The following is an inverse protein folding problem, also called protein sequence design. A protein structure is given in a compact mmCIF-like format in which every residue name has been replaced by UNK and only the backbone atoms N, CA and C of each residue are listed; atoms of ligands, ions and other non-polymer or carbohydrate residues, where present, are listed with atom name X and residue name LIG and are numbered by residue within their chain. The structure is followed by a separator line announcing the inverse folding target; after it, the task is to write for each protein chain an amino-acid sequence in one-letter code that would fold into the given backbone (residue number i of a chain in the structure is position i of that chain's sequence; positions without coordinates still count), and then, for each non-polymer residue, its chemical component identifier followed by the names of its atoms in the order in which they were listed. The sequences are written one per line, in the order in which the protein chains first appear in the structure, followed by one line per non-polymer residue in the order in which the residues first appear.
data_IF_214529080610
#
_entry.id   IF_214529080610
#
_cell.length_a   1.000
_cell.length_b   1.000
_cell.length_c   1.000
_cell.angle_alpha   90.00
_cell.angle_beta   90.00
_cell.angle_gamma   90.00
#
_symmetry.space_group_name_H-M   'P 1'
#
loop_
_entity.id
_entity.type
_entity.pdbx_description
1 polymer ?
#
# COMPACT_ATOMS: atom_id res chain seq x y z
N UNK A 1 17.39 2.94 24.34
CA UNK A 1 17.46 4.59 23.54
C UNK A 1 17.40 5.21 24.69
N UNK A 2 17.80 6.25 24.73
CA UNK A 2 17.59 7.40 26.17
C UNK A 2 17.76 8.69 24.90
N UNK A 3 17.19 9.76 26.19
CA UNK A 3 16.94 10.96 25.90
C UNK A 3 17.35 11.80 26.81
N UNK A 4 17.79 12.59 26.93
CA UNK A 4 18.32 14.10 27.42
C UNK A 4 17.11 14.80 27.95
N UNK A 5 16.72 14.71 29.06
CA UNK A 5 15.38 15.65 29.69
C UNK A 5 16.16 17.33 30.38
N UNK A 6 16.54 16.81 30.89
CA UNK A 6 17.66 17.86 31.49
C UNK A 6 19.06 17.90 31.39
N UNK A 7 19.70 19.20 31.31
CA UNK A 7 21.94 18.76 31.52
C UNK A 7 21.97 16.99 32.13
N UNK A 8 22.42 16.06 31.35
CA UNK A 8 22.99 15.05 31.94
C UNK A 8 21.94 13.89 32.79
N UNK A 9 20.73 14.25 32.50
CA UNK A 9 19.90 13.47 32.73
C UNK A 9 18.86 12.49 31.64
N UNK A 10 19.42 11.20 31.62
CA UNK A 10 18.98 10.43 30.67
C UNK A 10 17.91 9.67 30.86
N UNK A 11 17.08 9.67 30.13
CA UNK A 11 15.53 8.69 30.32
C UNK A 11 15.58 7.89 29.35
N UNK A 12 15.24 6.73 29.59
CA UNK A 12 15.07 5.70 28.64
C UNK A 12 13.46 6.29 27.99
N UNK A 13 13.40 5.81 26.35
CA UNK A 13 12.05 5.91 25.80
C UNK A 13 11.26 5.74 26.36
N UNK A 14 10.92 4.01 26.85
CA UNK A 14 9.84 3.51 27.59
C UNK A 14 9.34 3.97 29.21
N UNK A 15 10.00 4.95 29.21
CA UNK A 15 9.79 6.20 31.05
C UNK A 15 9.12 7.29 30.36
N UNK A 16 8.84 7.42 29.38
CA UNK A 16 8.37 8.88 28.72
C UNK A 16 6.56 8.96 28.55
N UNK A 17 6.39 8.06 29.81
CA UNK A 17 5.25 7.96 29.75
C UNK A 17 4.10 7.58 28.75
N UNK A 18 4.21 7.44 27.52
CA UNK A 18 3.50 6.62 26.30
C UNK A 18 2.27 5.53 26.40
N UNK A 19 1.41 5.56 26.45
CA UNK A 19 0.19 4.90 27.25
C UNK A 19 -0.10 4.88 25.73
N UNK A 20 -1.22 3.58 25.43
CA UNK A 20 -2.29 3.69 24.49
C UNK A 20 -3.57 5.17 24.54
N UNK A 21 -3.79 5.67 23.59
CA UNK A 21 -4.19 7.44 23.74
C UNK A 21 -3.57 8.28 23.46
N UNK A 22 -2.24 8.19 24.17
CA UNK A 22 -1.43 9.25 24.08
C UNK A 22 -0.65 9.67 23.06
N UNK A 23 -0.47 10.39 22.55
CA UNK A 23 0.64 11.45 21.75
C UNK A 23 1.49 12.58 22.25
N UNK A 24 2.71 12.77 21.78
CA UNK A 24 3.21 13.80 22.29
C UNK A 24 4.86 14.55 21.11
N UNK A 25 5.13 15.42 21.39
CA UNK A 25 6.12 16.06 20.41
C UNK A 25 7.01 16.66 21.35
N UNK A 26 8.50 15.90 21.65
CA UNK A 26 9.49 16.95 21.83
C UNK A 26 10.66 17.54 20.95
N UNK A 27 11.11 19.09 20.82
CA UNK A 27 11.51 19.32 20.20
C UNK A 27 12.91 19.44 20.70
N UNK A 28 14.13 19.14 19.89
CA UNK A 28 15.35 19.53 20.34
C UNK A 28 16.49 18.75 20.92
N UNK A 29 15.79 17.13 21.07
CA UNK A 29 16.27 16.45 21.94
C UNK A 29 17.78 16.19 21.46
N UNK A 30 18.47 15.45 22.67
CA UNK A 30 20.18 14.71 22.49
C UNK A 30 19.77 13.12 22.90
N UNK A 31 20.05 12.38 21.78
CA UNK A 31 19.04 10.58 21.93
C UNK A 31 21.10 10.09 21.95
N UNK A 32 20.98 9.12 22.84
CA UNK A 32 22.09 7.96 22.90
C UNK A 32 21.18 6.61 22.53
N UNK A 33 22.22 6.20 21.53
CA UNK A 33 22.41 4.47 21.33
C UNK A 33 23.50 4.14 21.13
N UNK A 34 24.44 4.73 20.60
CA UNK A 34 26.20 4.33 20.82
C UNK A 34 26.83 5.52 20.36
N UNK A 35 26.38 6.74 19.57
CA UNK A 35 26.85 7.84 19.43
C UNK A 35 25.50 9.03 19.73
N UNK A 36 26.26 9.96 20.25
CA UNK A 36 25.38 11.11 21.18
C UNK A 36 25.24 12.11 19.57
N UNK A 37 23.66 12.11 19.42
CA UNK A 37 22.68 12.55 18.35
C UNK A 37 22.12 13.85 18.64
N UNK A 38 22.36 14.99 18.09
CA UNK A 38 21.75 16.38 18.66
C UNK A 38 20.62 16.90 17.25
N UNK A 39 19.76 17.68 17.75
CA UNK A 39 18.94 18.41 16.68
C UNK A 39 18.04 17.67 15.89
N UNK A 40 17.29 16.39 16.98
CA UNK A 40 16.27 15.90 15.70
C UNK A 40 15.08 16.10 17.10
N UNK A 41 13.85 15.96 16.75
CA UNK A 41 12.77 16.22 17.44
C UNK A 41 12.30 14.80 17.26
N UNK A 42 11.43 14.44 18.76
CA UNK A 42 10.61 13.56 18.71
C UNK A 42 9.27 13.23 18.53
N UNK A 43 8.45 12.86 17.66
CA UNK A 43 7.04 12.12 17.92
C UNK A 43 6.83 10.96 18.65
N UNK A 44 5.79 11.00 19.18
CA UNK A 44 5.60 9.87 20.10
C UNK A 44 4.00 9.40 20.06
N UNK A 45 3.79 8.40 19.51
CA UNK A 45 1.93 7.77 19.20
C UNK A 45 1.82 6.66 19.76
N UNK A 46 1.26 6.16 20.62
CA UNK A 46 -0.03 4.96 21.00
C UNK A 46 -1.11 5.26 20.72
N UNK A 47 -1.86 4.59 19.43
CA UNK A 47 -3.10 4.56 18.84
C UNK A 47 -3.87 3.77 19.91
N UNK A 48 -5.03 4.29 20.98
CA UNK A 48 -5.91 3.64 21.31
C UNK A 48 -6.56 2.21 20.99
N UNK A 49 -6.71 1.73 21.94
CA UNK A 49 -7.14 0.12 21.41
C UNK A 49 -8.95 0.41 21.05
N UNK A 50 -9.06 0.12 19.96
CA UNK A 50 -10.45 0.23 19.27
C UNK A 50 -10.78 -1.53 18.26
N UNK A 51 -12.28 -1.13 18.90
CA UNK A 51 -12.84 -2.80 18.06
C UNK A 51 -11.86 -3.79 18.32
N UNK A 52 -11.27 -4.30 19.57
CA UNK A 52 -10.62 -5.70 19.41
C UNK A 52 -8.74 -5.28 18.63
N UNK A 53 -8.82 -4.47 17.95
CA UNK A 53 -7.56 -4.13 17.42
C UNK A 53 -6.42 -3.33 18.33
N UNK A 54 -5.64 -4.07 18.73
CA UNK A 54 -4.31 -3.36 19.77
C UNK A 54 -3.01 -3.09 19.12
N UNK A 55 -2.47 -1.83 19.18
CA UNK A 55 -1.30 -1.25 18.73
C UNK A 55 -0.81 -2.39 19.90
N UNK A 56 0.06 -3.00 19.80
CA UNK A 56 0.97 -3.90 21.12
C UNK A 56 1.77 -3.14 21.35
N UNK A 57 2.94 -1.82 20.53
CA UNK A 57 3.60 -0.82 20.85
C UNK A 57 3.47 0.38 20.13
N UNK A 58 4.04 1.42 20.97
CA UNK A 58 3.49 3.42 20.65
C UNK A 58 4.42 3.24 19.83
N UNK A 59 4.48 4.11 18.89
CA UNK A 59 5.56 4.60 17.76
C UNK A 59 6.48 5.89 18.74
N UNK A 60 7.67 5.42 18.31
CA UNK A 60 8.62 6.93 18.67
C UNK A 60 9.53 6.98 17.49
N UNK A 61 9.31 8.20 17.22
CA UNK A 61 9.71 8.44 15.69
C UNK A 61 10.79 10.07 15.46
N UNK A 62 11.85 9.40 15.53
CA UNK A 62 12.94 10.47 15.14
C UNK A 62 12.55 11.44 13.99
N UNK A 63 12.38 12.73 13.97
CA UNK A 63 12.04 13.60 13.12
C UNK A 63 12.34 15.12 13.12
N UNK A 64 12.80 15.35 11.89
CA UNK A 64 13.28 17.15 11.81
C UNK A 64 11.53 17.54 10.97
N UNK A 65 10.39 17.13 10.97
CA UNK A 65 9.58 17.74 10.41
C UNK A 65 8.59 18.55 11.19
N UNK A 66 9.24 19.18 12.41
CA UNK A 66 8.96 20.10 13.34
C UNK A 66 7.01 20.30 13.84
N UNK A 67 6.29 18.98 13.69
CA UNK A 67 5.17 18.77 14.02
C UNK A 67 4.87 17.72 14.26
N UNK A 68 4.31 16.97 15.47
CA UNK A 68 3.51 15.83 15.56
C UNK A 68 2.80 15.18 14.13
N UNK A 69 1.99 16.16 13.81
CA UNK A 69 0.93 15.97 12.68
C UNK A 69 1.99 15.09 11.58
N UNK A 70 2.73 16.11 11.10
CA UNK A 70 3.49 15.71 9.94
C UNK A 70 4.97 14.38 9.76
N UNK A 71 5.20 14.53 11.10
CA UNK A 71 5.55 13.33 11.85
C UNK A 71 4.98 11.98 11.43
N UNK A 72 3.90 11.75 11.86
CA UNK A 72 2.76 10.52 11.88
C UNK A 72 2.42 10.39 10.63
N UNK A 73 2.48 11.49 10.06
CA UNK A 73 1.56 11.27 8.51
C UNK A 73 2.99 10.77 7.36
N UNK A 74 4.60 10.95 7.99
CA UNK A 74 5.40 11.12 7.14
C UNK A 74 5.49 9.40 7.44
N UNK A 75 5.75 8.90 8.78
CA UNK A 75 6.04 7.57 9.26
C UNK A 75 4.69 7.01 8.63
N UNK A 76 3.40 6.85 8.81
CA UNK A 76 2.21 6.46 7.65
C UNK A 76 2.78 5.83 6.40
N UNK A 77 3.77 6.82 5.74
CA UNK A 77 3.45 6.60 4.53
C UNK A 77 4.76 5.47 4.00
N UNK A 78 5.44 4.58 5.65
CA UNK A 78 6.63 3.95 5.46
C UNK A 78 5.32 2.66 4.67
N UNK A 79 4.43 2.19 5.54
CA UNK A 79 3.75 1.16 4.99
C UNK A 79 3.28 1.07 3.18
N UNK A 80 3.16 2.12 2.85
CA UNK A 80 3.18 2.12 1.35
C UNK A 80 4.09 0.82 0.36
N UNK A 81 5.52 1.18 0.90
CA UNK A 81 6.83 0.51 0.61
C UNK A 81 6.60 -1.29 1.07
N UNK A 82 5.72 -1.14 2.05
CA UNK A 82 5.64 -3.00 2.25
C UNK A 82 4.50 -2.97 1.15
N UNK A 83 3.77 -2.22 1.13
CA UNK A 83 1.93 -2.62 0.21
C UNK A 83 2.57 -3.43 -1.39
N UNK A 84 3.81 -2.16 -1.80
CA UNK A 84 4.80 -2.51 -3.17
C UNK A 84 5.63 -3.86 -3.13
N UNK A 85 5.99 -4.06 -2.18
CA UNK A 85 6.66 -5.19 -2.17
C UNK A 85 6.01 -6.84 -1.90
N UNK A 86 4.78 -6.47 -1.00
CA UNK A 86 3.71 -7.60 -1.43
C UNK A 86 2.81 -7.41 -2.80
N UNK A 87 2.79 -6.53 -3.12
CA UNK A 87 1.83 -7.03 -5.07
C UNK A 87 3.18 -7.19 -5.90
N UNK A 88 4.08 -6.70 -5.73
CA UNK A 88 5.60 -7.42 -6.69
C UNK A 88 5.40 -9.31 -6.27
N UNK A 89 5.72 -9.44 -4.93
CA UNK A 89 5.99 -10.81 -4.50
C UNK A 89 4.88 -11.66 -4.83
N UNK A 90 3.75 -11.30 -4.82
CA UNK A 90 2.28 -12.00 -5.10
C UNK A 90 2.21 -12.66 -6.70
N UNK A 91 2.47 -11.60 -8.03
CA UNK A 91 3.01 -11.52 -9.17
C UNK A 91 3.84 -12.73 -9.44
N UNK A 92 4.98 -12.86 -8.83
CA UNK A 92 5.89 -13.57 -9.00
C UNK A 92 5.29 -15.47 -8.56
N UNK A 93 4.50 -15.40 -7.95
CA UNK A 93 3.75 -16.60 -7.56
C UNK A 93 2.52 -17.19 -8.23
N UNK A 94 1.94 -16.11 -8.90
CA UNK A 94 0.46 -16.50 -9.83
C UNK A 94 1.62 -16.71 -11.49
N UNK A 95 2.93 -15.85 -11.63
CA UNK A 95 3.34 -16.46 -12.55
C UNK A 95 3.60 -17.77 -13.05
N UNK A 96 3.71 -18.53 -11.63
CA UNK A 96 3.75 -20.51 -11.46
C UNK A 96 2.86 -21.17 -11.99
N UNK A 97 1.68 -20.67 -12.12
CA UNK A 97 0.57 -21.51 -12.33
C UNK A 97 -0.50 -21.22 -11.02
N UNK A 98 -1.76 -20.81 -11.53
CA UNK A 98 -2.98 -21.31 -10.41
C UNK A 98 -2.74 -22.63 -9.97
N UNK A 99 -3.16 -23.14 -8.73
CA UNK A 99 -3.63 -23.99 -7.97
C UNK A 99 -3.61 -23.43 -6.59
N UNK A 100 -4.79 -23.09 -5.55
CA UNK A 100 -4.35 -23.19 -4.50
C UNK A 100 -4.93 -24.26 -3.55
N UNK A 101 -3.48 -25.19 -2.89
CA UNK A 101 -3.23 -25.25 -1.71
C UNK A 101 -2.36 -26.38 -1.68
N UNK A 102 -1.08 -26.03 -0.31
CA UNK A 102 -0.36 -26.83 0.07
C UNK A 102 1.06 -27.11 -0.68
N UNK A 103 1.37 -25.73 -0.85
CA UNK A 103 2.99 -26.17 -0.43
C UNK A 103 3.44 -25.21 0.44
N UNK A 104 3.59 -25.48 1.64
CA UNK A 104 4.19 -24.74 2.81
C UNK A 104 5.71 -24.44 2.27
N UNK A 105 6.00 -23.63 2.41
CA UNK A 105 7.47 -23.28 3.23
C UNK A 105 8.30 -23.97 2.09
N UNK A 106 8.90 -23.56 1.52
CA UNK A 106 10.53 -22.72 1.26
C UNK A 106 10.93 -21.72 0.15
N UNK A 107 10.36 -21.35 -0.54
CA UNK A 107 10.63 -21.07 -2.30
C UNK A 107 10.19 -19.46 -2.28
N UNK A 108 10.09 -18.34 -1.12
CA UNK A 108 9.45 -17.29 -1.03
C UNK A 108 10.40 -16.06 -1.52
N UNK A 109 11.06 -16.30 -2.07
CA UNK A 109 12.01 -15.17 -2.68
C UNK A 109 12.20 -15.20 -4.20
N UNK A 110 10.95 -14.64 -4.89
CA UNK A 110 11.17 -14.45 -6.81
C UNK A 110 11.21 -13.49 -7.18
N UNK A 111 11.70 -12.58 -6.21
CA UNK A 111 11.77 -11.34 -6.93
C UNK A 111 13.42 -10.55 -6.97
N UNK A 112 13.72 -11.06 -5.88
CA UNK A 112 15.36 -10.47 -5.82
C UNK A 112 15.61 -11.95 -5.94
N UNK A 113 16.69 -12.49 -7.06
CA UNK A 113 17.67 -12.94 -7.54
C UNK A 113 17.21 -14.19 -8.29
N UNK A 114 16.44 -14.84 -7.81
CA UNK A 114 16.19 -16.76 -8.37
C UNK A 114 15.16 -16.84 -9.50
N UNK A 115 14.53 -16.16 -10.35
CA UNK A 115 13.43 -16.48 -11.06
C UNK A 115 13.78 -15.80 -12.55
N UNK A 116 14.55 -15.13 -13.04
CA UNK A 116 15.25 -14.16 -14.01
C UNK A 116 16.90 -14.22 -13.89
N UNK A 117 17.59 -15.14 -14.70
CA UNK A 117 18.73 -15.03 -14.73
C UNK A 117 19.57 -13.57 -15.40
N UNK A 118 19.09 -12.51 -15.23
CA UNK A 118 19.23 -11.27 -15.43
C UNK A 118 20.21 -10.57 -13.99
N UNK A 119 21.53 -9.85 -14.76
CA UNK A 119 22.69 -9.26 -14.28
C UNK A 119 22.77 -8.01 -14.85
N UNK A 120 23.80 -7.10 -13.87
CA UNK A 120 24.11 -6.06 -14.65
C UNK A 120 23.02 -4.83 -14.98
N UNK A 121 22.79 -4.54 -15.98
CA UNK A 121 22.50 -3.41 -16.80
C UNK A 121 20.61 -3.81 -16.60
N UNK A 122 20.59 -4.71 -17.02
CA UNK A 122 19.68 -5.42 -17.67
C UNK A 122 18.55 -5.60 -16.47
N UNK A 123 18.89 -5.95 -15.46
CA UNK A 123 18.54 -6.25 -14.13
C UNK A 123 17.91 -4.31 -13.90
N UNK A 124 18.90 -3.34 -13.66
CA UNK A 124 18.54 -2.03 -13.39
C UNK A 124 17.69 -1.66 -14.56
N UNK A 125 17.60 -1.96 -15.99
CA UNK A 125 16.92 -1.53 -16.71
C UNK A 125 15.19 -1.99 -16.22
N UNK A 126 15.05 -3.22 -15.87
CA UNK A 126 14.06 -3.63 -15.57
C UNK A 126 12.82 -3.41 -14.50
N UNK A 127 13.82 -3.17 -13.40
CA UNK A 127 13.70 -2.27 -12.12
C UNK A 127 12.88 -0.91 -12.34
N UNK A 128 13.86 -0.27 -13.15
CA UNK A 128 13.34 1.04 -14.03
C UNK A 128 11.84 0.91 -14.25
N UNK A 129 11.65 -0.29 -15.60
CA UNK A 129 10.40 -0.33 -16.05
C UNK A 129 8.96 -0.52 -14.96
N UNK A 130 9.43 -1.43 -14.04
CA UNK A 130 8.37 -2.05 -13.66
C UNK A 130 7.98 -1.18 -12.32
N UNK A 131 9.20 -0.45 -11.93
CA UNK A 131 8.93 0.81 -11.14
C UNK A 131 8.15 2.17 -11.68
N UNK A 132 8.36 1.99 -12.72
CA UNK A 132 7.66 3.59 -13.81
C UNK A 132 5.90 2.45 -13.89
N UNK A 133 5.89 1.30 -14.23
CA UNK A 133 4.53 0.42 -14.80
C UNK A 133 3.77 0.99 -13.49
N UNK A 134 4.26 0.55 -12.06
CA UNK A 134 3.40 0.36 -11.03
C UNK A 134 3.28 1.77 -10.03
N UNK A 135 3.97 2.72 -10.66
CA UNK A 135 3.66 4.05 -10.28
C UNK A 135 2.52 4.49 -10.92
N UNK A 136 2.65 4.47 -12.69
CA UNK A 136 1.06 4.50 -13.17
C UNK A 136 0.00 4.06 -12.83
N UNK A 137 0.16 2.55 -12.40
CA UNK A 137 -0.86 2.03 -12.13
C UNK A 137 -1.53 2.42 -11.13
N UNK A 138 -0.72 2.65 -9.80
CA UNK A 138 -0.75 3.33 -8.53
C UNK A 138 -1.63 4.62 -8.57
N UNK A 139 -1.26 5.27 -9.20
CA UNK A 139 -2.42 6.22 -9.60
C UNK A 139 -3.28 6.91 -10.31
N UNK A 140 -3.81 5.46 -11.37
CA UNK A 140 -4.97 5.28 -11.88
C UNK A 140 -5.87 4.67 -10.84
N UNK A 141 -5.41 3.58 -10.11
CA UNK A 141 -6.12 3.31 -9.62
C UNK A 141 -6.52 3.98 -7.88
N UNK A 142 -5.36 4.70 -7.89
CA UNK A 142 -5.76 5.96 -6.39
C UNK A 142 -7.43 7.08 -7.21
N UNK A 143 -6.70 7.03 -8.59
CA UNK A 143 -8.10 7.94 -9.10
C UNK A 143 -9.28 7.07 -9.09
N UNK A 144 -8.96 5.94 -9.66
CA UNK A 144 -10.25 5.00 -9.50
C UNK A 144 -11.04 4.64 -8.33
N UNK A 145 -10.63 4.54 -7.47
CA UNK A 145 -11.20 4.65 -5.84
C UNK A 145 -11.67 5.97 -5.76
N UNK A 146 -11.13 7.21 -5.65
CA UNK A 146 -11.56 8.66 -5.21
C UNK A 146 -12.61 8.69 -6.04
N UNK A 147 -12.81 8.15 -7.86
CA UNK A 147 -14.49 8.09 -8.15
C UNK A 147 -15.24 7.30 -7.85
N UNK A 148 -14.82 6.23 -6.80
CA UNK A 148 -15.76 5.24 -6.03
C UNK A 148 -16.53 4.67 -6.67
N UNK A 149 -15.47 3.80 -7.82
CA UNK A 149 -16.10 2.90 -9.05
C UNK A 149 -14.92 1.79 -9.19
N UNK A 150 -14.51 1.30 -7.86
CA UNK A 150 -13.42 0.32 -7.63
C UNK A 150 -14.17 -1.03 -7.38
N UNK A 151 -15.04 -0.99 -7.31
CA UNK A 151 -16.39 -2.06 -7.44
C UNK A 151 -16.80 -2.90 -9.05
N UNK A 152 -16.44 -1.70 -9.69
CA UNK A 152 -16.62 -2.67 -11.27
C UNK A 152 -15.04 -3.35 -11.47
N UNK A 153 -13.95 -2.84 -10.78
CA UNK A 153 -12.97 -3.71 -11.33
C UNK A 153 -12.12 -4.73 -10.15
N UNK A 154 -12.42 -4.65 -9.00
CA UNK A 154 -12.68 -6.11 -8.11
C UNK A 154 -13.39 -6.16 -7.11
N UNK A 155 -13.63 -7.17 -6.14
CA UNK A 155 -13.90 -6.74 -4.77
C UNK A 155 -13.79 -6.11 -3.77
N UNK A 156 -13.98 -5.34 -3.03
CA UNK A 156 -13.40 -4.54 -2.10
C UNK A 156 -13.09 -4.76 -0.84
N UNK A 157 -14.38 -5.34 -0.38
CA UNK A 157 -13.69 -5.92 0.69
C UNK A 157 -14.69 -7.57 1.27
N UNK A 158 -13.79 -8.30 1.73
CA UNK A 158 -14.77 -9.59 2.17
C UNK A 158 -15.26 -9.37 3.34
N UNK A 159 -16.04 -10.50 4.16
CA UNK A 159 -16.92 -10.50 5.04
C UNK A 159 -15.76 -11.00 6.26
N UNK A 160 -14.67 -11.71 5.99
CA UNK A 160 -13.63 -11.49 7.13
C UNK A 160 -12.52 -11.31 6.73
N UNK A 161 -12.71 -10.34 6.04
CA UNK A 161 -10.85 -9.34 5.98
C UNK A 161 -10.91 -8.50 6.98
N UNK A 162 -10.21 -7.69 7.68
CA UNK A 162 -10.11 -6.44 8.08
C UNK A 162 -9.81 -5.43 7.24
N UNK A 163 -8.65 -5.66 6.55
CA UNK A 163 -8.16 -4.65 5.20
C UNK A 163 -8.50 -4.81 4.31
N UNK A 164 -8.43 -3.86 2.82
CA UNK A 164 -8.74 -3.81 1.68
C UNK A 164 -8.06 -5.34 1.34
N UNK A 165 -9.01 -6.12 -0.36
CA UNK A 165 -8.23 -7.03 -0.45
C UNK A 165 -7.07 -6.69 -1.66
N UNK A 166 -7.24 -5.44 -2.34
CA UNK A 166 -6.60 -5.05 -3.53
C UNK A 166 -6.24 -3.35 -3.42
N UNK A 167 -4.47 -3.44 -2.75
CA UNK A 167 -3.77 -2.44 -3.23
C UNK A 167 -4.37 -1.38 -4.12
N UNK A 168 -3.73 0.12 -4.92
CA UNK A 168 -4.06 1.31 -4.99
C UNK A 168 -3.47 0.16 -6.73
N UNK A 169 -2.42 0.12 -6.73
CA UNK A 169 -1.90 -0.80 -8.10
C UNK A 169 -2.74 -1.48 -8.61
N UNK A 170 -3.61 -3.00 -7.86
CA UNK A 170 -4.33 -3.67 -8.22
C UNK A 170 -5.36 -3.19 -9.09
N UNK A 171 -5.79 -2.38 -8.36
CA UNK A 171 -7.03 -1.46 -9.00
C UNK A 171 -7.26 -1.16 -10.37
N UNK A 172 -6.00 -0.28 -10.41
CA UNK A 172 -4.97 0.53 -11.18
C UNK A 172 -5.16 -0.51 -12.71
N UNK A 173 -4.21 -1.60 -12.40
CA UNK A 173 -3.61 -2.56 -13.01
C UNK A 173 -5.40 -3.51 -13.77
N UNK A 174 -6.10 -3.73 -12.80
CA UNK A 174 -7.37 -4.09 -13.12
C UNK A 174 -8.38 -3.56 -14.16
N UNK A 175 -8.51 -2.52 -13.88
CA UNK A 175 -9.15 -1.53 -14.51
C UNK A 175 -8.42 -1.09 -16.20
N UNK A 176 -7.11 -1.27 -16.18
CA UNK A 176 -6.45 -1.34 -17.71
C UNK A 176 -6.65 -2.36 -18.26
N UNK A 177 -6.65 -3.51 -17.61
CA UNK A 177 -6.92 -4.61 -18.29
C UNK A 177 -8.38 -4.93 -18.89
N UNK A 178 -9.61 -4.51 -18.03
CA UNK A 178 -11.00 -4.40 -18.74
C UNK A 178 -11.14 -3.65 -19.59
N UNK A 179 -10.22 -2.27 -19.23
CA UNK A 179 -10.74 -1.20 -20.51
C UNK A 179 -9.95 -1.65 -21.64
N UNK A 180 -8.89 -2.15 -21.74
CA UNK A 180 -7.96 -3.03 -23.31
C UNK A 180 -8.75 -4.10 -22.96
N UNK A 181 -9.31 -4.98 -22.53
CA UNK A 181 -9.79 -6.11 -23.50
C UNK A 181 -11.54 -5.74 -23.99
N UNK A 182 -12.16 -4.97 -23.27
CA UNK A 182 -13.25 -4.30 -23.35
C UNK A 182 -13.20 -3.92 -25.43
N UNK A 183 -12.12 -3.13 -25.15
CA UNK A 183 -11.80 -2.18 -26.70
C UNK A 183 -11.43 -3.59 -27.52
N UNK A 184 -11.30 -4.91 -27.50
CA UNK A 184 -10.99 -5.49 -28.20
C UNK A 184 -12.43 -6.46 -29.18
N UNK A 185 -12.82 -6.55 -28.00
CA UNK A 185 -14.32 -7.05 -28.22
C UNK A 185 -15.70 -6.90 -28.27
N UNK A 186 -15.63 -5.35 -28.18
CA UNK A 186 -16.91 -4.41 -27.80
C UNK A 186 -17.74 -4.91 -28.79
N UNK A 187 -17.96 -5.05 -30.13
CA UNK A 187 -18.75 -5.87 -31.09
C UNK A 187 -19.47 -7.24 -29.92
N UNK A 188 -18.72 -8.20 -29.88
CA UNK A 188 -19.11 -9.05 -29.37
C UNK A 188 -19.83 -8.76 -27.71
N UNK A 189 -20.18 -7.74 -27.20
CA UNK A 189 -19.81 -7.34 -26.15
C UNK A 189 -21.47 -6.58 -26.61
N UNK A 190 -21.22 -5.64 -27.48
CA UNK A 190 -22.77 -5.34 -27.44
C UNK A 190 -23.65 -6.39 -27.94
N UNK A 191 -23.15 -7.52 -28.88
CA UNK A 191 -24.15 -8.21 -29.11
C UNK A 191 -25.12 -9.24 -28.05
N UNK A 192 -23.99 -9.76 -27.26
CA UNK A 192 -24.19 -10.12 -25.68
C UNK A 192 -25.27 -9.52 -24.96
N UNK A 193 -25.21 -7.92 -24.92
CA UNK A 193 -25.87 -6.59 -24.06
C UNK A 193 -27.28 -6.82 -24.89
N UNK A 194 -27.56 -7.01 -25.81
CA UNK A 194 -28.84 -7.20 -27.13
C UNK A 194 -29.81 -8.11 -27.03
N UNK A 195 -29.06 -9.35 -25.94
CA UNK A 195 -29.88 -10.71 -25.78
C UNK A 195 -30.68 -10.71 -24.55
N UNK A 196 -30.32 -9.78 -23.68
CA UNK A 196 -30.65 -9.59 -22.35
C UNK A 196 -31.36 -8.31 -21.94
N UNK A 197 -32.83 -7.75 -22.45
CA UNK A 197 -32.87 -6.24 -22.67
C UNK A 197 -33.37 -5.87 -21.27
N UNK A 198 -33.52 -6.96 -20.46
CA UNK A 198 -34.13 -6.93 -19.10
C UNK A 198 -32.81 -6.21 -18.05
N UNK A 199 -31.81 -6.79 -18.65
CA UNK A 199 -30.08 -6.32 -17.98
C UNK A 199 -29.87 -5.34 -18.28
N UNK A 200 -30.25 -4.38 -19.57
CA UNK A 200 -29.95 -2.75 -19.72
C UNK A 200 -29.34 -1.71 -18.92
N UNK A 201 -29.95 -1.40 -17.77
CA UNK A 201 -29.60 -0.70 -16.99
C UNK A 201 -28.72 -1.14 -15.73
N UNK A 202 -28.40 -2.13 -15.81
CA UNK A 202 -26.96 -2.35 -15.33
C UNK A 202 -25.48 -2.54 -16.00
N UNK A 203 -25.68 -3.14 -17.76
CA UNK A 203 -24.93 -2.66 -18.76
C UNK A 203 -24.30 -0.98 -18.70
N UNK A 204 -25.44 -0.13 -18.77
CA UNK A 204 -24.96 1.51 -19.29
C UNK A 204 -24.41 1.72 -17.99
N UNK A 205 -25.06 1.18 -16.38
CA UNK A 205 -23.98 1.83 -15.34
C UNK A 205 -22.53 1.21 -15.44
N UNK A 206 -22.43 0.08 -16.12
CA UNK A 206 -21.02 -0.63 -16.68
C UNK A 206 -20.09 -0.03 -17.20
N UNK A 207 -20.89 0.18 -18.49
CA UNK A 207 -20.36 1.29 -19.50
C UNK A 207 -19.75 2.80 -19.08
N UNK A 208 -20.50 2.98 -17.91
CA UNK A 208 -20.53 4.65 -17.52
C UNK A 208 -19.38 4.80 -16.59
N UNK A 209 -18.79 3.07 -15.65
CA UNK A 209 -18.21 3.27 -14.77
C UNK A 209 -16.72 2.92 -15.43
N UNK A 210 -16.73 2.55 -17.17
CA UNK A 210 -15.73 2.09 -17.92
C UNK A 210 -14.82 3.11 -18.42
N UNK A 211 -15.77 4.51 -19.23
CA UNK A 211 -15.83 5.63 -19.01
C UNK A 211 -14.68 6.37 -18.04
N UNK A 212 -15.38 6.35 -16.82
CA UNK A 212 -14.90 6.92 -15.99
C UNK A 212 -13.43 6.22 -15.44
N UNK A 213 -13.16 4.68 -15.97
CA UNK A 213 -11.85 3.98 -15.72
C UNK A 213 -10.71 4.91 -16.85
N UNK A 214 -11.39 4.59 -17.78
CA UNK A 214 -10.90 5.64 -19.02
C UNK A 214 -10.01 6.72 -19.03
N UNK A 215 -10.65 7.53 -18.16
CA UNK A 215 -10.28 8.84 -17.98
C UNK A 215 -9.36 8.80 -16.52
N UNK A 216 -9.03 8.00 -16.05
CA UNK A 216 -8.28 7.55 -14.96
C UNK A 216 -6.89 6.99 -15.55
N UNK A 217 -6.48 6.66 -16.71
CA UNK A 217 -5.25 6.95 -17.50
C UNK A 217 -4.88 7.77 -18.31
#
# INVERSE_FOLDING_TARGET
HFIEQETEIWTQLQHLGLKPGISFYLQGIKITKTKQVVGFDLAAKWQQKRWGMNADEGWFILTNLGSLTLAIEGYKKRFGIEEMFRDLKKRCSAAKGGFPHERLHQDREAITREGTKLTGQRLVSLLIIISVAYTISTFSGQIIKRKCIQDYVGRVKEVKRIFSRHSNFYIGLYGYNWVNFYSQVDQLVDKLMKLSPNKRPFYQRGLKAMTLIISAF
#
